data_IF_495745982066
#
_entry.id   IF_495745982066
#
_cell.length_a   1.000
_cell.length_b   1.000
_cell.length_c   1.000
_cell.angle_alpha   90.00
_cell.angle_beta   90.00
_cell.angle_gamma   90.00
#
_symmetry.space_group_name_H-M   'P 1'
#
loop_
_entity.id
_entity.type
_entity.pdbx_description
1 polymer ?
#
# COMPACT_ATOMS: atom_id res chain seq x y z
N UNK A 1 20.04 -1.70 -4.69
CA UNK A 1 19.36 -1.79 -3.74
C UNK A 1 18.01 -2.23 -3.77
N UNK A 2 17.30 -3.37 -3.55
CA UNK A 2 16.37 -3.78 -3.40
C UNK A 2 15.13 -3.14 -2.39
N UNK A 3 14.00 -3.33 -2.56
CA UNK A 3 12.97 -2.80 -1.71
C UNK A 3 12.00 -3.93 -1.07
N UNK A 4 12.19 -4.18 0.01
CA UNK A 4 10.51 -4.64 0.54
C UNK A 4 9.38 -4.61 1.32
N UNK A 5 8.31 -4.46 0.73
CA UNK A 5 6.97 -4.44 1.86
C UNK A 5 6.88 -5.74 2.56
N UNK A 6 6.31 -5.03 3.74
CA UNK A 6 5.77 -6.40 4.60
C UNK A 6 4.08 -5.68 5.16
N UNK A 7 3.33 -6.88 4.80
CA UNK A 7 2.30 -6.55 5.46
C UNK A 7 1.73 -6.35 6.76
N UNK A 8 0.33 -5.65 7.10
CA UNK A 8 0.77 -4.98 8.68
C UNK A 8 -0.45 -6.40 9.33
N UNK A 9 -0.83 -6.95 8.72
CA UNK A 9 -1.32 -8.38 8.97
C UNK A 9 -1.44 -9.55 8.50
N UNK A 10 -1.55 -11.07 9.39
CA UNK A 10 -2.20 -12.27 8.58
C UNK A 10 -3.81 -11.78 7.75
N UNK A 11 -3.60 -12.72 6.56
CA UNK A 11 -4.67 -12.57 5.69
C UNK A 11 -5.47 -10.86 5.26
N UNK A 12 -4.33 -9.69 5.38
CA UNK A 12 -4.30 -8.62 4.67
C UNK A 12 -4.45 -8.47 3.39
N UNK A 13 -3.80 -9.87 2.64
CA UNK A 13 -3.16 -9.98 0.98
C UNK A 13 -2.51 -9.03 0.35
N UNK A 14 -1.65 -8.28 1.18
CA UNK A 14 -0.93 -6.87 0.85
C UNK A 14 -0.25 -7.29 -0.37
N UNK A 15 -0.12 -6.70 -1.95
CA UNK A 15 0.85 -7.12 -2.73
C UNK A 15 0.03 -7.75 -3.50
N UNK A 16 -0.96 -7.91 -3.19
CA UNK A 16 -2.30 -8.56 -4.27
C UNK A 16 -2.34 -7.79 -5.86
N UNK A 17 -2.54 -6.49 -5.61
CA UNK A 17 -2.48 -5.92 -6.82
C UNK A 17 -1.38 -4.78 -6.75
N UNK A 18 -0.47 -4.06 -7.76
CA UNK A 18 0.29 -3.44 -7.73
C UNK A 18 0.07 -2.10 -8.82
N UNK A 19 -0.09 -0.85 -8.71
CA UNK A 19 0.33 0.05 -10.12
C UNK A 19 0.95 1.43 -9.76
N UNK A 20 1.24 2.17 -10.80
CA UNK A 20 2.27 3.16 -10.67
C UNK A 20 1.42 4.25 -10.62
N UNK A 21 1.18 5.24 -9.83
CA UNK A 21 0.27 6.34 -9.35
C UNK A 21 0.81 7.47 -10.26
N UNK A 22 2.25 7.53 -10.87
CA UNK A 22 2.75 8.32 -11.42
C UNK A 22 3.32 9.29 -9.85
N UNK A 23 3.88 10.60 -10.27
CA UNK A 23 4.38 11.63 -9.47
C UNK A 23 3.76 11.80 -8.28
N UNK A 24 2.61 11.66 -7.45
CA UNK A 24 1.87 12.57 -6.90
C UNK A 24 2.46 13.49 -5.90
N UNK A 25 3.81 13.31 -5.40
CA UNK A 25 3.83 14.77 -4.63
C UNK A 25 5.10 15.60 -5.01
N UNK A 26 5.12 15.39 -6.50
CA UNK A 26 6.06 16.30 -7.22
C UNK A 26 6.92 16.60 -6.91
N UNK A 27 7.83 15.18 -6.69
CA UNK A 27 9.45 15.31 -6.79
C UNK A 27 10.28 14.66 -7.59
N UNK A 28 9.74 14.32 -8.45
CA UNK A 28 10.59 13.48 -9.80
C UNK A 28 10.20 12.25 -9.95
N UNK A 29 9.56 11.37 -9.05
CA UNK A 29 9.73 9.78 -9.41
C UNK A 29 8.17 9.87 -8.76
N UNK A 30 7.88 8.13 -9.91
CA UNK A 30 6.76 7.95 -9.44
C UNK A 30 6.28 7.54 -8.65
N UNK A 31 5.82 7.39 -8.25
CA UNK A 31 4.84 6.72 -6.61
C UNK A 31 4.25 5.26 -7.54
N UNK A 32 3.98 4.38 -6.04
CA UNK A 32 3.82 2.79 -5.87
C UNK A 32 2.58 2.92 -5.28
N UNK A 33 1.47 2.31 -5.60
CA UNK A 33 0.15 1.96 -5.10
C UNK A 33 0.00 0.62 -4.77
N UNK A 34 0.04 -0.39 -3.98
CA UNK A 34 -0.12 -1.81 -2.70
C UNK A 34 -1.70 -2.01 -2.71
N UNK A 35 -2.17 -2.47 -3.21
CA UNK A 35 -3.54 -2.89 -2.49
C UNK A 35 -3.32 -3.98 -1.45
N UNK A 36 -4.03 -4.15 -0.66
CA UNK A 36 -4.60 -5.36 0.42
C UNK A 36 -5.89 -5.56 0.73
N UNK A 37 -6.55 -6.34 -0.29
CA UNK A 37 -7.58 -6.33 -0.19
C UNK A 37 -8.45 -7.01 0.97
N UNK A 38 -7.98 -7.71 2.19
CA UNK A 38 -8.17 -8.80 2.62
C UNK A 38 -8.05 -7.93 4.38
N UNK A 39 -7.58 -7.03 3.81
CA UNK A 39 -7.83 -6.14 5.19
C UNK A 39 -8.97 -5.44 6.10
N UNK A 40 -9.05 -5.84 7.46
CA UNK A 40 -10.70 -5.70 8.08
C UNK A 40 -10.65 -4.54 8.68
N UNK A 41 -9.36 -3.37 8.67
CA UNK A 41 -9.84 -1.87 9.51
C UNK A 41 -11.59 -1.11 8.84
N UNK A 42 -11.73 -1.25 7.94
CA UNK A 42 -12.73 -0.69 7.52
C UNK A 42 -14.35 -1.80 7.22
N UNK A 43 -13.93 -2.86 8.36
CA UNK A 43 -14.48 -4.15 7.85
C UNK A 43 -14.57 -5.06 7.48
N UNK A 44 -15.14 -6.39 7.53
CA UNK A 44 -14.98 -7.80 6.96
C UNK A 44 -14.89 -7.45 5.58
N UNK A 45 -13.46 -7.47 5.13
CA UNK A 45 -12.41 -7.94 3.64
C UNK A 45 -12.87 -6.42 2.88
N UNK A 46 -12.95 -5.02 4.18
CA UNK A 46 -12.78 -3.41 3.85
C UNK A 46 -12.07 -3.56 2.33
N UNK A 47 -10.78 -3.92 3.22
CA UNK A 47 -9.80 -3.68 2.04
C UNK A 47 -8.77 -2.32 2.38
N UNK A 48 -7.69 -2.50 1.76
CA UNK A 48 -6.99 -0.96 1.94
C UNK A 48 -5.98 -0.57 0.46
N UNK A 49 -6.19 0.50 0.08
CA UNK A 49 -4.39 0.76 -0.88
C UNK A 49 -3.69 1.75 -0.15
N UNK A 50 -2.51 1.25 -0.28
CA UNK A 50 -1.19 1.84 0.20
C UNK A 50 -0.62 3.01 -0.78
N UNK A 51 -0.11 4.17 -0.65
CA UNK A 51 0.29 5.11 -1.26
C UNK A 51 2.04 4.82 -0.77
N UNK A 52 3.23 4.75 -1.55
CA UNK A 52 4.06 4.98 -1.16
C UNK A 52 5.14 5.60 -2.33
N UNK A 53 6.00 7.00 -1.22
CA UNK A 53 6.32 7.62 -2.31
C UNK A 53 7.89 6.94 -3.00
N UNK A 54 7.90 6.82 -4.51
CA UNK A 54 9.20 6.83 -5.06
C UNK A 54 10.34 7.60 -5.02
N UNK A 55 11.36 7.03 -4.68
CA UNK A 55 12.67 7.49 -5.03
C UNK A 55 13.88 6.87 -5.62
N UNK A 56 14.88 7.47 -5.63
CA UNK A 56 16.38 6.98 -6.34
C UNK A 56 17.32 6.52 -5.06
N UNK A 57 16.94 6.30 -3.56
CA UNK A 57 17.68 6.23 -2.41
C UNK A 57 17.19 6.07 -1.29
N UNK A 58 17.93 5.40 -0.53
CA UNK A 58 17.46 5.25 1.15
C UNK A 58 16.14 4.23 1.09
N UNK A 59 16.33 3.52 -0.49
CA UNK A 59 14.92 1.79 0.18
C UNK A 59 15.47 1.02 1.19
N UNK A 60 14.64 0.42 1.66
CA UNK A 60 15.11 -0.34 2.89
C UNK A 60 14.21 -2.07 2.83
N UNK A 61 14.60 -3.06 3.20
CA UNK A 61 13.53 -4.05 2.96
C UNK A 61 12.88 -4.21 4.73
N UNK A 62 12.04 -4.95 4.18
CA UNK A 62 10.55 -5.01 4.80
C UNK A 62 10.48 -3.76 6.16
N UNK A 63 9.73 -3.09 4.73
CA UNK A 63 9.49 -1.45 5.66
C UNK A 63 7.54 -1.88 5.32
N UNK A 64 6.77 -1.49 6.75
CA UNK A 64 6.07 -1.70 7.38
C UNK A 64 4.59 -1.19 6.51
N UNK A 65 3.81 -1.51 6.14
CA UNK A 65 2.61 -0.73 5.10
C UNK A 65 1.83 0.24 5.92
N UNK A 66 2.08 -0.31 7.09
CA UNK A 66 1.80 1.03 7.99
C UNK A 66 1.88 2.00 8.11
N UNK A 67 3.45 2.67 7.37
CA UNK A 67 4.51 3.58 7.42
C UNK A 67 4.49 4.25 5.95
N UNK A 68 3.50 3.48 4.92
CA UNK A 68 2.85 4.24 3.78
C UNK A 68 3.03 5.72 4.21
N UNK A 69 3.11 6.54 2.98
CA UNK A 69 2.81 7.53 2.73
C UNK A 69 1.30 8.31 2.82
N UNK A 70 0.30 7.65 2.55
CA UNK A 70 -0.77 7.73 2.85
C UNK A 70 -1.44 6.20 2.42
N UNK A 71 -2.08 6.22 3.30
CA UNK A 71 -3.44 4.88 3.05
C UNK A 71 -4.93 5.54 2.52
N UNK A 72 -5.66 4.37 1.65
CA UNK A 72 -7.19 4.64 1.20
C UNK A 72 -7.61 3.22 1.88
N UNK A 73 -8.67 3.57 2.65
CA UNK A 73 -9.39 2.28 3.41
C UNK A 73 -10.81 2.18 3.08
N UNK A 74 -11.08 1.13 2.76
CA UNK A 74 -12.51 0.56 2.11
C UNK A 74 -13.66 0.96 3.51
N UNK A 75 -14.78 1.67 3.31
CA UNK A 75 -15.62 2.28 4.25
C UNK A 75 -16.29 1.06 4.69
N UNK A 76 -16.47 0.33 4.12
CA UNK A 76 -17.21 -0.72 4.56
C UNK A 76 -17.45 -2.39 4.37
N UNK A 77 -17.44 -3.33 5.27
CA UNK A 77 -17.54 -4.91 4.90
C UNK A 77 -17.60 -5.56 3.51
N UNK A 78 -16.70 -5.70 2.74
CA UNK A 78 -16.95 -6.41 1.48
C UNK A 78 -16.52 -5.67 0.29
N UNK A 79 -16.10 -4.32 0.72
CA UNK A 79 -15.83 -3.55 -0.74
C UNK A 79 -14.65 -4.00 -1.21
N UNK A 80 -13.60 -4.30 -0.66
CA UNK A 80 -12.15 -5.54 -1.31
C UNK A 80 -11.51 -4.05 -2.02
N UNK A 81 -11.75 -3.03 -1.32
CA UNK A 81 -10.47 -1.78 -1.65
C UNK A 81 -9.38 -2.47 -1.74
N UNK A 82 -8.43 -2.29 -2.83
CA UNK A 82 -7.11 -2.19 -3.54
C UNK A 82 -6.94 -3.05 -4.72
#
# INVERSE_FOLDING_TARGET
MDASFKGEDDGDVSGHSIALAGDVNGDGYDDILIGAYGDDDGGSFAGITYLIFGRTSGWAMNVDLSQSNASFIGEEAGDYSG
#
